data_IF_874114012040
#
_entry.id   IF_874114012040
#
_cell.length_a   1.000
_cell.length_b   1.000
_cell.length_c   1.000
_cell.angle_alpha   90.00
_cell.angle_beta   90.00
_cell.angle_gamma   90.00
#
_symmetry.space_group_name_H-M   'P 1'
#
loop_
_entity.id
_entity.type
_entity.pdbx_description
1 polymer ?
#
# COMPACT_ATOMS: atom_id res chain seq x y z
N UNK A 1 -2.39 -40.09 -69.54
CA UNK A 1 -1.69 -39.01 -68.62
C UNK A 1 -2.24 -38.40 -67.60
N UNK A 2 -1.29 -38.98 -66.37
CA UNK A 2 -2.11 -38.99 -64.59
C UNK A 2 -1.38 -37.79 -64.32
N UNK A 3 -1.96 -36.70 -63.81
CA UNK A 3 -1.52 -35.63 -63.07
C UNK A 3 -1.37 -36.09 -61.59
N UNK A 4 -0.03 -36.59 -60.91
CA UNK A 4 0.10 -36.38 -59.53
C UNK A 4 -0.27 -35.01 -58.94
N UNK A 5 -1.37 -34.70 -58.51
CA UNK A 5 -1.23 -33.72 -57.51
C UNK A 5 -0.49 -33.97 -56.08
N UNK A 6 0.58 -33.03 -55.52
CA UNK A 6 1.42 -33.63 -54.69
C UNK A 6 0.65 -32.22 -53.74
N UNK A 7 0.22 -32.60 -53.00
CA UNK A 7 -0.38 -31.70 -51.77
C UNK A 7 1.05 -31.63 -50.73
N UNK A 8 0.99 -30.60 -50.36
CA UNK A 8 2.66 -29.96 -49.50
C UNK A 8 1.26 -29.38 -48.39
N UNK A 9 1.49 -30.41 -47.24
CA UNK A 9 1.36 -30.06 -45.70
C UNK A 9 2.35 -29.73 -45.13
N UNK A 10 2.00 -27.77 -44.65
CA UNK A 10 2.88 -27.51 -44.36
C UNK A 10 2.65 -27.21 -42.80
N UNK A 11 2.70 -28.36 -41.77
CA UNK A 11 3.09 -28.83 -40.77
C UNK A 11 3.79 -27.12 -39.82
N UNK A 12 2.63 -26.18 -39.62
CA UNK A 12 3.41 -25.17 -38.73
C UNK A 12 3.65 -25.62 -37.72
N UNK A 13 4.99 -25.92 -37.28
CA UNK A 13 5.44 -26.48 -35.68
C UNK A 13 5.02 -25.17 -34.75
N UNK A 14 4.06 -25.00 -34.33
CA UNK A 14 4.31 -23.74 -33.23
C UNK A 14 4.85 -24.53 -32.29
N UNK A 15 6.09 -23.46 -31.62
CA UNK A 15 7.15 -23.47 -30.92
C UNK A 15 6.52 -23.28 -29.86
N UNK A 16 6.50 -23.91 -28.86
CA UNK A 16 5.96 -23.50 -27.33
C UNK A 16 6.61 -22.33 -26.79
N UNK A 17 5.80 -20.97 -27.04
CA UNK A 17 6.48 -19.82 -26.48
C UNK A 17 7.21 -19.97 -24.96
N UNK A 18 8.21 -20.35 -24.92
CA UNK A 18 8.53 -20.14 -23.69
C UNK A 18 8.62 -19.26 -22.70
N UNK A 19 7.66 -18.97 -21.65
CA UNK A 19 7.14 -18.08 -20.59
C UNK A 19 8.98 -17.68 -20.51
N UNK A 20 8.92 -16.28 -20.65
CA UNK A 20 10.03 -15.50 -20.15
C UNK A 20 10.54 -15.97 -18.66
N UNK A 21 11.96 -15.52 -18.49
CA UNK A 21 12.27 -15.80 -16.66
C UNK A 21 11.84 -14.20 -16.37
N UNK A 22 11.44 -14.00 -15.04
CA UNK A 22 11.52 -13.21 -14.80
C UNK A 22 12.84 -12.54 -13.61
N UNK A 23 13.17 -11.62 -13.73
CA UNK A 23 14.30 -11.13 -12.51
C UNK A 23 14.30 -9.23 -12.69
N UNK A 24 13.96 -9.88 -11.17
CA UNK A 24 13.57 -7.97 -10.75
C UNK A 24 14.01 -7.77 -9.00
N UNK A 25 14.73 -6.57 -8.63
CA UNK A 25 15.23 -6.49 -7.74
C UNK A 25 14.27 -5.61 -6.59
N UNK A 26 14.15 -6.57 -5.49
CA UNK A 26 12.59 -6.33 -4.78
C UNK A 26 13.55 -4.80 -3.57
N UNK A 27 12.46 -4.44 -2.67
CA UNK A 27 12.81 -3.61 -2.09
C UNK A 27 13.80 -3.77 -1.14
N UNK A 28 14.33 -5.27 -0.74
CA UNK A 28 15.12 -5.50 0.19
C UNK A 28 16.57 -5.39 -0.59
N UNK A 29 16.80 -4.97 -1.62
CA UNK A 29 17.64 -5.49 -2.52
C UNK A 29 17.98 -6.69 -3.14
N UNK A 30 17.43 -7.53 -2.78
CA UNK A 30 17.85 -8.52 -3.49
C UNK A 30 16.82 -9.52 -4.87
N UNK A 31 17.76 -9.92 -5.57
CA UNK A 31 17.07 -10.36 -6.76
C UNK A 31 16.22 -11.18 -6.39
N UNK A 32 14.64 -11.22 -7.31
CA UNK A 32 13.84 -12.37 -7.22
C UNK A 32 14.18 -12.92 -8.35
N UNK A 33 14.03 -13.91 -8.51
CA UNK A 33 14.18 -14.58 -10.12
C UNK A 33 13.51 -16.03 -10.44
N UNK A 34 12.98 -15.93 -11.05
CA UNK A 34 11.07 -16.85 -11.58
C UNK A 34 11.57 -17.45 -12.90
N UNK A 35 11.51 -18.61 -12.71
CA UNK A 35 11.96 -19.16 -14.12
C UNK A 35 10.64 -18.87 -15.21
N UNK A 36 9.23 -18.14 -14.55
CA UNK A 36 7.96 -18.62 -15.08
C UNK A 36 7.40 -17.65 -14.28
N UNK A 37 6.40 -16.51 -15.31
CA UNK A 37 5.39 -15.94 -14.28
C UNK A 37 4.63 -16.96 -13.03
N UNK A 38 4.56 -16.32 -12.08
CA UNK A 38 3.90 -17.19 -10.80
C UNK A 38 2.40 -17.61 -11.19
N UNK A 39 1.92 -18.40 -10.94
CA UNK A 39 0.25 -18.84 -11.23
C UNK A 39 -0.14 -18.89 -9.60
N UNK A 40 0.83 -18.94 -8.49
CA UNK A 40 -0.06 -19.09 -6.80
C UNK A 40 0.32 -18.52 -6.58
N UNK A 41 -0.28 -16.65 -6.11
CA UNK A 41 0.35 -15.88 -5.43
C UNK A 41 -0.22 -15.72 -3.91
N UNK A 42 0.52 -15.75 -2.75
CA UNK A 42 0.19 -15.15 -1.32
C UNK A 42 0.36 -13.99 -1.72
N UNK A 43 -0.61 -12.99 -0.81
CA UNK A 43 -0.43 -11.06 -0.66
C UNK A 43 -0.87 -11.74 0.83
N UNK A 44 -0.01 -11.17 2.02
CA UNK A 44 0.47 -10.89 3.23
C UNK A 44 -0.24 -9.51 3.96
N UNK A 45 -0.74 -8.35 3.18
CA UNK A 45 -1.22 -7.47 3.49
C UNK A 45 -2.44 -6.93 2.64
N UNK A 46 -3.56 -5.99 3.08
CA UNK A 46 -4.37 -5.51 2.29
C UNK A 46 -3.88 -4.66 1.37
N UNK A 47 -3.15 -3.86 1.43
CA UNK A 47 -2.41 -3.08 0.17
C UNK A 47 -1.57 -3.61 -1.08
N UNK A 48 -1.19 -4.93 -0.41
CA UNK A 48 -0.30 -6.04 -1.63
C UNK A 48 -1.58 -6.03 -2.57
N UNK A 49 -2.72 -6.83 -1.92
CA UNK A 49 -3.66 -7.57 -2.73
C UNK A 49 -4.33 -6.62 -3.34
N UNK A 50 -4.67 -5.39 -2.98
CA UNK A 50 -5.31 -4.11 -4.07
C UNK A 50 -4.34 -4.31 -4.97
N UNK A 51 -2.56 -4.26 -4.70
CA UNK A 51 -1.47 -3.52 -6.03
C UNK A 51 -1.69 -4.93 -6.82
N UNK A 52 -1.76 -6.43 -6.60
CA UNK A 52 -2.03 -7.47 -7.08
C UNK A 52 -3.40 -7.88 -8.21
N UNK A 53 -4.23 -6.65 -7.78
CA UNK A 53 -5.70 -6.63 -8.26
C UNK A 53 -5.00 -5.48 -9.69
N UNK A 54 -4.91 -4.11 -8.99
CA UNK A 54 -4.62 -3.19 -9.94
C UNK A 54 -3.61 -3.52 -11.26
N UNK A 55 -2.32 -4.69 -10.99
CA UNK A 55 -1.86 -4.95 -12.22
C UNK A 55 -2.07 -6.17 -12.75
N UNK A 56 -3.62 -6.34 -13.01
CA UNK A 56 -4.23 -7.57 -13.23
C UNK A 56 -3.76 -9.19 -13.08
N UNK A 57 -2.68 -9.20 -11.79
CA UNK A 57 -2.64 -10.37 -11.36
C UNK A 57 -3.46 -11.05 -10.25
N UNK A 58 -4.72 -10.20 -10.46
CA UNK A 58 -5.92 -10.77 -9.33
C UNK A 58 -6.38 -12.44 -9.09
N UNK A 59 -6.23 -12.70 -10.59
CA UNK A 59 -6.66 -14.41 -11.05
C UNK A 59 -5.06 -15.46 -10.52
N UNK A 60 -4.25 -14.62 -9.91
CA UNK A 60 -3.10 -16.03 -9.67
C UNK A 60 -2.84 -15.63 -8.25
N UNK A 61 -4.03 -15.23 -7.39
CA UNK A 61 -3.98 -15.07 -5.90
C UNK A 61 -4.80 -15.95 -5.60
N UNK A 62 -4.12 -16.83 -4.61
CA UNK A 62 -4.49 -18.22 -4.22
C UNK A 62 -4.50 -18.27 -2.26
N UNK A 63 -4.13 -16.94 -1.72
CA UNK A 63 -4.58 -16.61 -0.44
C UNK A 63 -4.13 -15.61 -0.23
N UNK A 64 -4.34 -14.96 1.13
CA UNK A 64 -4.74 -13.04 1.15
C UNK A 64 -4.72 -13.20 2.65
N UNK A 65 -4.34 -12.30 3.05
CA UNK A 65 -4.34 -11.31 4.46
C UNK A 65 -5.72 -11.09 5.40
N UNK A 66 -6.11 -11.67 6.06
CA UNK A 66 -7.13 -11.69 7.13
C UNK A 66 -7.96 -10.12 6.43
N UNK A 67 -7.46 -9.23 6.71
CA UNK A 67 -8.48 -7.93 6.48
C UNK A 67 -8.00 -7.10 5.11
N UNK A 68 -7.69 -8.48 3.79
CA UNK A 68 -8.11 -8.00 2.65
C UNK A 68 -9.19 -8.09 2.11
N UNK A 69 -10.13 -6.73 1.78
CA UNK A 69 -11.54 -6.95 1.90
C UNK A 69 -11.43 -6.10 0.69
N UNK A 70 -10.95 -5.60 -0.12
CA UNK A 70 -11.00 -4.97 -1.80
C UNK A 70 -9.90 -5.44 -2.32
N UNK A 71 -10.20 -5.75 -3.97
CA UNK A 71 -11.68 -5.54 -4.43
C UNK A 71 -12.34 -6.51 -3.85
N UNK A 72 -13.74 -6.77 -4.02
CA UNK A 72 -14.88 -7.26 -3.57
C UNK A 72 -14.33 -8.68 -4.16
N UNK A 73 -13.63 -8.97 -5.33
CA UNK A 73 -13.14 -10.24 -5.19
C UNK A 73 -12.58 -11.28 -4.32
N UNK A 74 -11.66 -10.40 -4.00
CA UNK A 74 -10.87 -10.74 -2.61
C UNK A 74 -11.32 -11.22 -1.46
N UNK A 75 -12.37 -10.96 -0.96
CA UNK A 75 -13.44 -11.13 0.10
C UNK A 75 -13.43 -13.32 0.16
N UNK A 76 -13.73 -13.74 -1.54
CA UNK A 76 -13.71 -14.90 -1.76
C UNK A 76 -12.47 -15.81 -1.03
N UNK A 77 -11.28 -15.28 -1.59
CA UNK A 77 -9.79 -15.89 -1.11
C UNK A 77 -9.62 -16.62 0.07
N UNK A 78 -9.03 -17.64 0.05
CA UNK A 78 -8.80 -18.08 1.34
C UNK A 78 -7.84 -17.52 2.32
N UNK A 79 -7.93 -16.97 3.75
CA UNK A 79 -7.55 -16.37 4.39
C UNK A 79 -6.13 -17.25 5.35
N UNK A 80 -5.06 -16.51 5.24
CA UNK A 80 -3.82 -17.48 5.67
C UNK A 80 -3.29 -17.08 6.95
N UNK A 81 -4.21 -15.85 7.48
CA UNK A 81 -3.60 -15.05 8.90
C UNK A 81 -3.92 -13.84 8.72
N UNK A 82 -3.07 -12.86 9.73
CA UNK A 82 -3.22 -11.49 9.69
C UNK A 82 -1.83 -11.02 10.34
N UNK A 83 -1.18 -9.81 10.37
CA UNK A 83 -0.57 -9.26 11.23
C UNK A 83 0.26 -9.72 11.82
N UNK A 84 -0.68 -10.44 13.01
CA UNK A 84 -0.01 -10.77 14.47
C UNK A 84 0.34 -12.43 13.91
N UNK A 85 0.05 -12.97 13.27
CA UNK A 85 0.50 -14.05 12.99
C UNK A 85 -0.05 -15.14 11.53
N UNK A 86 0.28 -15.16 10.78
CA UNK A 86 0.35 -16.18 9.49
C UNK A 86 0.07 -17.90 9.70
N UNK A 87 -0.63 -18.27 9.66
CA UNK A 87 -0.76 -19.52 8.89
C UNK A 87 0.23 -20.37 7.78
N UNK A 88 1.40 -20.75 8.66
CA UNK A 88 2.38 -21.52 7.48
C UNK A 88 1.50 -23.15 6.84
N UNK A 89 1.07 -23.38 7.82
CA UNK A 89 0.35 -25.19 7.18
C UNK A 89 -0.45 -24.74 6.29
N UNK A 90 -1.15 -23.43 6.12
CA UNK A 90 -2.43 -23.18 5.56
C UNK A 90 -1.40 -22.50 3.74
N UNK A 91 -0.43 -21.61 4.44
CA UNK A 91 0.28 -21.36 2.83
C UNK A 91 1.10 -21.93 2.04
N UNK A 92 1.42 -23.47 3.08
CA UNK A 92 2.10 -24.44 2.34
C UNK A 92 1.18 -25.42 1.09
N UNK A 93 0.11 -26.00 2.18
CA UNK A 93 -1.24 -26.21 1.63
C UNK A 93 -1.35 -25.46 -0.21
N UNK A 94 -1.96 -24.05 0.34
CA UNK A 94 -1.94 -23.45 -1.33
C UNK A 94 -0.71 -23.57 -1.90
N UNK A 95 0.05 -24.47 -1.92
CA UNK A 95 1.49 -24.69 -3.09
C UNK A 95 1.74 -22.90 -3.85
N UNK A 96 2.38 -22.03 -2.88
CA UNK A 96 2.59 -20.58 -3.69
C UNK A 96 3.36 -21.08 -4.53
N UNK A 97 3.75 -20.28 -5.82
CA UNK A 97 5.03 -19.73 -6.27
C UNK A 97 5.62 -18.85 -5.79
N UNK A 98 4.82 -17.68 -5.49
CA UNK A 98 5.30 -16.26 -5.12
C UNK A 98 4.60 -16.13 -3.84
N UNK A 99 5.04 -15.32 -2.79
CA UNK A 99 4.88 -14.65 -1.48
C UNK A 99 5.42 -13.30 -1.51
N UNK A 100 4.04 -12.13 -1.72
CA UNK A 100 4.38 -10.88 -1.12
C UNK A 100 3.77 -10.39 -0.08
N UNK A 101 5.80 -9.80 0.32
CA UNK A 101 5.34 -9.11 1.68
C UNK A 101 6.07 -7.78 2.24
N UNK A 102 5.18 -7.29 2.91
CA UNK A 102 5.76 -5.66 3.13
C UNK A 102 6.93 -5.57 3.85
N UNK A 103 8.03 -5.12 3.72
CA UNK A 103 9.28 -5.31 4.75
C UNK A 103 8.78 -4.48 6.43
N UNK A 104 8.22 -3.46 6.52
CA UNK A 104 7.85 -2.37 7.26
C UNK A 104 6.68 -3.23 8.19
N UNK A 105 6.27 -3.61 7.75
CA UNK A 105 4.60 -4.14 8.35
C UNK A 105 4.84 -5.70 8.62
N UNK A 106 5.08 -6.73 7.97
CA UNK A 106 4.89 -8.32 8.17
C UNK A 106 6.36 -8.42 9.15
N UNK A 107 5.99 -8.97 10.04
CA UNK A 107 6.97 -9.39 10.85
C UNK A 107 8.31 -10.58 10.66
N UNK A 108 9.25 -9.79 10.47
CA UNK A 108 10.77 -10.51 9.92
C UNK A 108 10.63 -11.85 10.54
N UNK A 109 10.36 -12.53 11.27
CA UNK A 109 9.97 -13.64 11.73
C UNK A 109 9.58 -14.69 10.95
N UNK A 110 8.19 -13.98 10.29
CA UNK A 110 6.93 -14.71 9.34
C UNK A 110 8.11 -14.71 7.75
N UNK A 111 8.55 -14.14 7.22
CA UNK A 111 9.46 -13.46 6.36
C UNK A 111 10.70 -14.49 6.46
N UNK A 112 11.32 -14.54 7.46
CA UNK A 112 12.22 -15.38 7.56
C UNK A 112 12.06 -16.78 7.50
N UNK A 113 10.77 -17.19 8.31
CA UNK A 113 10.35 -18.59 8.10
C UNK A 113 9.55 -19.12 6.82
N UNK A 114 9.20 -18.27 5.71
CA UNK A 114 8.91 -18.23 4.38
C UNK A 114 9.94 -18.67 3.45
N UNK A 115 10.84 -18.05 3.80
CA UNK A 115 12.34 -18.15 3.14
C UNK A 115 13.30 -19.63 3.69
N UNK A 116 13.10 -19.87 4.71
CA UNK A 116 13.16 -21.06 5.11
C UNK A 116 12.60 -22.18 4.54
N UNK A 117 11.22 -22.28 4.34
CA UNK A 117 10.48 -23.15 3.28
C UNK A 117 10.77 -23.11 1.91
N UNK A 118 11.76 -22.73 0.91
CA UNK A 118 12.16 -22.02 0.34
C UNK A 118 11.09 -21.60 -0.82
N UNK A 119 10.17 -20.81 -0.14
CA UNK A 119 8.97 -20.00 -1.22
C UNK A 119 9.76 -18.91 -1.44
N UNK A 120 9.28 -18.30 -2.90
CA UNK A 120 9.69 -17.39 -3.30
C UNK A 120 9.36 -15.78 -2.84
N UNK A 121 10.17 -15.19 -2.38
CA UNK A 121 9.26 -13.94 -1.37
C UNK A 121 9.94 -12.67 -2.29
N UNK A 122 8.60 -12.11 -2.36
CA UNK A 122 8.90 -10.37 -3.26
C UNK A 122 8.54 -9.44 -1.79
N UNK A 123 9.51 -8.57 -1.47
CA UNK A 123 10.01 -7.77 -0.83
C UNK A 123 9.18 -6.64 -1.22
N UNK A 124 8.50 -5.67 -0.47
CA UNK A 124 8.02 -4.43 -1.05
C UNK A 124 8.23 -3.48 0.12
N UNK A 125 8.15 -2.04 -0.14
CA UNK A 125 8.32 -1.19 0.98
C UNK A 125 7.57 0.34 0.16
N UNK A 126 6.83 0.87 0.97
CA UNK A 126 6.65 1.95 0.94
C UNK A 126 6.35 2.81 2.04
N UNK A 127 7.21 4.21 1.64
CA UNK A 127 7.55 5.57 2.44
C UNK A 127 7.19 7.00 1.80
N UNK A 128 6.84 6.81 0.63
CA UNK A 128 6.30 8.14 -0.11
C UNK A 128 5.28 7.78 -1.02
N UNK A 129 4.39 9.01 -1.58
CA UNK A 129 3.52 8.93 -1.89
C UNK A 129 3.92 7.90 -3.67
N UNK A 130 4.74 8.34 -4.39
CA UNK A 130 5.24 7.98 -4.76
C UNK A 130 5.58 6.69 -5.50
N UNK A 131 5.74 6.15 -4.16
CA UNK A 131 5.99 4.43 -3.95
C UNK A 131 5.14 3.76 -4.54
N UNK A 132 3.80 3.95 -4.71
CA UNK A 132 2.40 3.43 -4.97
C UNK A 132 3.03 3.05 -6.55
N UNK A 133 3.44 4.20 -7.63
CA UNK A 133 3.80 4.14 -8.92
C UNK A 133 4.85 2.77 -9.24
N UNK A 134 5.99 3.04 -8.28
CA UNK A 134 7.14 2.27 -7.81
C UNK A 134 6.62 0.69 -8.14
N UNK A 135 5.65 0.43 -7.00
CA UNK A 135 4.85 -0.47 -6.48
C UNK A 135 4.59 -1.53 -7.55
N UNK A 136 3.53 -0.82 -8.19
CA UNK A 136 2.65 -1.11 -9.43
C UNK A 136 3.79 -1.80 -10.97
N UNK A 137 4.78 -1.09 -10.77
CA UNK A 137 5.78 -1.42 -11.79
C UNK A 137 6.75 -2.49 -11.05
N UNK A 138 6.87 -2.75 -9.67
CA UNK A 138 7.36 -3.89 -9.39
C UNK A 138 6.89 -4.97 -9.41
N UNK A 139 5.07 -5.07 -8.88
CA UNK A 139 4.93 -5.87 -8.87
C UNK A 139 4.22 -6.50 -10.07
N UNK A 140 3.78 -5.73 -11.06
CA UNK A 140 3.33 -5.84 -12.26
C UNK A 140 4.24 -6.33 -12.81
N UNK A 141 5.80 -6.30 -12.85
CA UNK A 141 7.51 -6.86 -13.15
C UNK A 141 7.40 -8.33 -12.85
N UNK A 142 7.32 -8.29 -11.69
CA UNK A 142 6.89 -10.14 -10.46
C UNK A 142 6.14 -10.57 -11.15
N UNK A 143 4.93 -10.18 -11.40
CA UNK A 143 3.77 -11.31 -11.29
C UNK A 143 3.97 -11.70 -13.45
N UNK A 144 4.22 -10.66 -14.38
CA UNK A 144 4.46 -11.20 -15.76
C UNK A 144 3.35 -10.01 -16.28
N UNK A 145 2.93 -9.15 -15.22
CA UNK A 145 1.86 -8.01 -16.18
C UNK A 145 2.45 -7.07 -16.07
N UNK A 146 4.24 -6.70 -16.56
CA UNK A 146 4.82 -5.57 -16.83
C UNK A 146 3.53 -4.42 -17.55
N UNK A 147 3.22 -4.37 -18.52
CA UNK A 147 2.74 -3.78 -19.21
C UNK A 147 1.34 -3.12 -18.49
N UNK A 148 1.06 -3.81 -17.92
CA UNK A 148 -0.70 -3.58 -17.10
C UNK A 148 0.20 -2.90 -15.92
N UNK A 149 1.28 -2.76 -14.92
CA UNK A 149 1.80 -2.53 -13.60
C UNK A 149 2.29 -0.82 -14.22
N UNK A 150 2.82 -1.28 -15.46
CA UNK A 150 3.55 0.36 -16.90
C UNK A 150 2.20 1.26 -16.57
N UNK A 151 1.05 0.78 -16.89
CA UNK A 151 0.02 1.76 -17.29
C UNK A 151 -0.72 2.02 -16.10
N UNK A 152 -1.20 1.53 -15.00
CA UNK A 152 -1.50 2.07 -13.86
C UNK A 152 -0.79 2.84 -12.91
N UNK A 153 0.90 2.46 -12.90
CA UNK A 153 1.87 3.38 -12.51
C UNK A 153 1.52 5.32 -13.14
N UNK A 154 1.93 5.03 -14.41
CA UNK A 154 1.19 6.24 -15.52
C UNK A 154 -0.01 7.04 -14.75
N UNK A 155 -1.27 6.38 -14.58
CA UNK A 155 -2.13 6.84 -14.56
C UNK A 155 -2.50 7.17 -12.80
N UNK A 156 -1.77 6.60 -12.25
CA UNK A 156 -1.70 7.00 -10.58
C UNK A 156 -0.76 8.57 -10.52
N UNK A 157 0.48 8.38 -11.05
CA UNK A 157 1.06 9.60 -11.34
C UNK A 157 0.44 10.78 -11.84
N UNK A 158 -0.01 10.57 -13.26
CA UNK A 158 -1.06 11.66 -13.96
C UNK A 158 -2.18 12.09 -12.53
N UNK A 159 -2.81 11.41 -12.15
CA UNK A 159 -3.93 11.68 -10.67
C UNK A 159 -3.59 12.31 -9.60
N UNK A 160 -1.48 11.67 -9.59
CA UNK A 160 -1.14 12.77 -7.70
C UNK A 160 -0.96 13.94 -8.44
N UNK A 161 -0.37 14.09 -9.48
CA UNK A 161 -0.18 15.23 -10.27
C UNK A 161 -0.79 16.25 -10.30
N UNK A 162 -2.59 16.12 -10.72
CA UNK A 162 -3.61 16.75 -10.52
C UNK A 162 -4.12 17.34 -9.25
N UNK A 163 -3.13 16.58 -8.05
CA UNK A 163 -3.64 17.06 -6.93
C UNK A 163 -2.86 17.67 -6.05
N UNK A 164 -1.90 18.34 -6.95
CA UNK A 164 -1.12 19.66 -6.37
C UNK A 164 -1.94 20.62 -5.81
N UNK A 165 -2.44 21.08 -4.96
CA UNK A 165 -2.58 22.23 -4.64
C UNK A 165 -1.55 23.15 -4.05
N UNK A 166 -1.38 24.68 -4.26
CA UNK A 166 -0.94 25.94 -4.44
C UNK A 166 -0.86 25.48 -2.83
N UNK A 167 0.51 25.68 -1.90
CA UNK A 167 0.57 25.94 -1.08
C UNK A 167 -0.51 27.54 -0.63
N UNK A 168 -1.11 27.18 0.14
CA UNK A 168 -1.96 28.47 0.40
C UNK A 168 -1.86 29.13 1.62
N UNK A 169 -0.71 28.82 2.72
CA UNK A 169 -0.54 29.32 3.97
C UNK A 169 1.03 29.35 4.49
N UNK A 170 1.61 30.64 4.94
CA UNK A 170 2.43 30.77 5.60
C UNK A 170 2.53 30.93 7.01
N UNK A 171 2.71 30.20 8.16
CA UNK A 171 3.22 28.88 7.87
C UNK A 171 2.36 27.30 7.39
N UNK A 172 2.91 26.77 7.18
CA UNK A 172 2.03 25.44 6.97
C UNK A 172 0.96 25.06 7.98
N UNK A 173 -0.28 24.71 7.79
CA UNK A 173 -1.22 24.64 8.86
C UNK A 173 -0.72 22.72 9.72
N UNK A 174 -0.60 23.32 11.01
CA UNK A 174 0.09 21.61 12.01
C UNK A 174 -1.14 20.97 12.34
N UNK A 175 -0.53 19.63 11.89
CA UNK A 175 -1.46 18.96 11.64
C UNK A 175 -0.88 17.67 12.82
N UNK A 176 -1.99 16.93 13.59
CA UNK A 176 -1.33 15.70 14.22
C UNK A 176 -2.30 14.69 13.62
N UNK A 177 -1.62 13.38 12.93
CA UNK A 177 -2.21 12.81 12.36
C UNK A 177 -2.27 11.58 13.56
N UNK A 178 -3.66 10.87 14.22
CA UNK A 178 -3.68 10.19 14.86
C UNK A 178 -4.44 8.69 14.24
N UNK A 179 -3.51 7.64 13.96
CA UNK A 179 -3.42 6.59 13.58
C UNK A 179 -4.17 5.58 14.62
N UNK A 180 -3.90 5.47 15.89
CA UNK A 180 -4.17 4.80 16.59
C UNK A 180 -4.16 5.11 17.97
N UNK A 181 -5.40 4.60 19.37
CA UNK A 181 -5.51 5.47 20.27
C UNK A 181 -4.68 4.98 21.45
N UNK A 182 -4.70 3.68 21.30
CA UNK A 182 -4.11 3.08 22.57
C UNK A 182 -3.25 1.38 21.85
N UNK A 183 -2.04 1.44 21.97
CA UNK A 183 -1.39 2.56 22.23
C UNK A 183 -1.41 4.48 21.38
N UNK A 184 -1.53 5.52 21.90
CA UNK A 184 -1.31 6.30 20.78
C UNK A 184 -0.41 6.37 19.46
N UNK A 185 -0.74 6.26 18.63
CA UNK A 185 0.21 6.17 17.57
C UNK A 185 -0.47 7.31 16.44
N UNK A 186 1.43 7.99 15.84
CA UNK A 186 1.28 8.78 14.32
C UNK A 186 1.69 8.25 13.58
N UNK A 187 2.01 9.22 12.45
CA UNK A 187 2.92 8.68 11.46
C UNK A 187 4.39 9.20 11.59
N UNK A 188 5.31 8.76 11.33
CA UNK A 188 6.66 9.79 10.97
C UNK A 188 6.82 10.24 9.90
N UNK A 189 8.34 11.55 10.19
CA UNK A 189 8.23 12.12 8.73
C UNK A 189 8.53 11.53 7.18
N UNK A 190 8.99 10.12 7.13
CA UNK A 190 9.03 8.91 5.79
C UNK A 190 7.83 8.16 6.03
N UNK A 191 6.86 8.78 5.50
CA UNK A 191 5.66 8.14 5.49
C UNK A 191 4.60 8.73 4.53
N UNK A 192 4.03 8.03 3.74
CA UNK A 192 2.89 8.41 2.46
C UNK A 192 1.77 9.49 3.01
N UNK A 193 1.79 9.41 4.20
CA UNK A 193 0.60 10.48 4.59
C UNK A 193 1.12 11.78 5.16
N UNK A 194 2.75 11.77 5.48
CA UNK A 194 3.47 13.08 5.93
C UNK A 194 3.42 13.44 4.47
N UNK A 195 3.59 13.23 3.64
CA UNK A 195 3.46 13.76 1.82
C UNK A 195 2.17 13.85 1.50
N UNK A 196 1.19 13.60 1.61
CA UNK A 196 0.00 13.80 1.77
C UNK A 196 -0.45 15.03 2.50
N UNK A 197 0.01 15.85 3.60
CA UNK A 197 -0.49 16.56 4.34
C UNK A 197 0.61 17.81 3.75
N UNK A 198 1.66 17.53 3.21
CA UNK A 198 2.76 18.54 2.66
C UNK A 198 2.13 18.70 1.34
N UNK A 199 1.53 17.95 0.60
CA UNK A 199 0.82 18.17 -0.59
C UNK A 199 -0.46 18.68 -0.80
N UNK A 200 -1.20 18.63 0.56
CA UNK A 200 -2.31 19.85 0.92
C UNK A 200 -2.03 21.00 1.77
N UNK A 201 -0.59 21.54 1.77
CA UNK A 201 -0.34 22.99 2.54
C UNK A 201 -0.44 22.47 3.66
N UNK A 202 -0.14 21.51 4.35
CA UNK A 202 0.11 21.18 5.60
C UNK A 202 1.37 20.15 6.09
N UNK A 203 1.84 20.46 7.34
CA UNK A 203 2.92 19.76 7.86
C UNK A 203 2.29 18.94 9.41
N UNK A 204 3.14 17.77 9.00
CA UNK A 204 3.18 16.59 9.94
C UNK A 204 3.86 17.14 11.14
N UNK A 205 3.00 17.38 12.82
CA UNK A 205 3.97 17.70 13.85
C UNK A 205 4.67 17.05 14.06
N UNK A 206 4.73 15.83 14.05
CA UNK A 206 5.70 14.46 14.51
C UNK A 206 6.36 14.14 13.23
N UNK A 207 6.73 14.82 12.29
CA UNK A 207 7.76 14.04 10.54
C UNK A 207 9.38 14.72 11.16
N UNK A 208 9.83 15.07 12.24
CA UNK A 208 11.12 14.57 12.80
C UNK A 208 11.17 13.01 13.56
N UNK A 209 9.95 12.94 13.76
CA UNK A 209 10.11 11.04 14.22
C UNK A 209 10.42 10.19 13.22
N UNK A 210 11.11 9.01 13.26
CA UNK A 210 11.63 7.98 12.20
C UNK A 210 10.44 6.80 12.81
N UNK A 211 10.27 5.77 11.79
CA UNK A 211 9.22 4.75 11.73
C UNK A 211 8.01 5.08 10.88
N UNK A 212 7.54 4.17 10.68
CA UNK A 212 5.89 4.26 9.92
C UNK A 212 4.80 4.91 10.83
N UNK A 213 4.88 4.26 12.01
CA UNK A 213 3.60 4.45 13.06
C UNK A 213 4.52 4.38 14.74
N UNK A 214 5.37 5.45 14.97
CA UNK A 214 5.54 5.74 16.05
C UNK A 214 4.66 5.75 17.20
N UNK A 215 4.82 5.38 18.28
CA UNK A 215 4.02 5.41 19.36
C UNK A 215 4.57 6.71 20.37
N UNK A 216 3.41 7.93 20.31
CA UNK A 216 3.73 9.34 21.01
C UNK A 216 2.86 9.16 22.44
N UNK A 217 2.92 9.97 23.23
CA UNK A 217 2.78 10.41 24.64
C UNK A 217 1.77 11.53 23.92
N UNK A 218 0.44 11.89 24.88
CA UNK A 218 -0.49 12.96 25.00
C UNK A 218 0.55 14.49 25.17
N UNK A 219 1.30 14.52 26.41
CA UNK A 219 2.15 15.42 26.24
C UNK A 219 2.78 15.98 25.30
N UNK A 220 3.50 14.94 24.23
CA UNK A 220 4.11 15.19 23.59
C UNK A 220 3.14 16.20 22.23
N UNK A 221 1.98 15.22 22.08
CA UNK A 221 1.14 16.35 21.40
C UNK A 221 0.92 17.56 21.86
N UNK A 222 0.44 17.98 23.14
CA UNK A 222 0.45 19.13 24.20
C UNK A 222 0.98 20.03 23.87
N UNK A 223 2.40 19.45 23.36
CA UNK A 223 3.73 20.09 23.61
C UNK A 223 3.86 21.03 21.93
N UNK A 224 3.47 20.10 20.97
CA UNK A 224 3.83 20.15 19.74
C UNK A 224 2.62 21.31 19.15
N UNK A 225 1.06 21.06 19.96
CA UNK A 225 0.10 21.82 19.80
C UNK A 225 -0.71 22.24 18.23
N UNK A 226 -0.73 20.82 17.71
CA UNK A 226 -1.54 21.08 16.54
C UNK A 226 -2.65 21.80 16.49
N UNK A 227 -2.98 22.31 15.19
CA UNK A 227 -4.01 23.14 15.23
C UNK A 227 -5.53 22.18 14.47
N UNK A 228 -5.02 21.72 14.12
CA UNK A 228 -5.44 20.38 13.35
C UNK A 228 -5.49 18.80 14.47
N UNK A 229 -6.61 17.86 14.27
CA UNK A 229 -6.51 16.61 14.82
C UNK A 229 -6.77 16.05 13.50
N UNK A 230 -6.42 14.70 12.64
CA UNK A 230 -7.14 14.15 11.48
C UNK A 230 -6.69 12.75 12.68
N UNK A 231 -7.81 11.61 11.84
CA UNK A 231 -7.71 10.31 12.18
C UNK A 231 -8.35 9.31 10.91
N UNK A 232 -8.26 8.32 10.83
CA UNK A 232 -8.69 7.39 10.45
C UNK A 232 -10.13 6.95 11.07
N UNK A 233 -11.11 6.65 9.96
CA UNK A 233 -12.78 6.79 10.22
C UNK A 233 -12.94 5.21 11.82
N UNK A 234 -12.09 4.78 12.06
CA UNK A 234 -12.15 3.41 12.75
C UNK A 234 -11.62 3.82 13.99
N UNK A 235 -10.92 4.72 14.26
CA UNK A 235 -10.64 5.35 15.86
C UNK A 235 -11.99 5.54 16.57
N UNK A 236 -11.88 5.21 17.85
CA UNK A 236 -13.16 5.46 18.47
C UNK A 236 -13.30 7.27 19.18
N UNK A 237 -14.00 8.10 19.45
CA UNK A 237 -14.47 9.30 19.69
C UNK A 237 -12.97 10.23 19.72
N UNK A 238 -12.37 10.21 18.49
CA UNK A 238 -11.04 11.62 18.95
C UNK A 238 -11.56 12.83 19.66
N UNK A 239 -12.48 13.51 19.32
CA UNK A 239 -12.94 14.48 19.68
C UNK A 239 -13.29 14.45 21.47
N UNK A 240 -13.67 13.14 21.88
CA UNK A 240 -14.02 13.44 23.40
C UNK A 240 -12.52 12.88 24.32
N UNK A 241 -11.57 12.26 23.38
CA UNK A 241 -10.01 12.16 24.01
C UNK A 241 -9.58 13.27 24.00
N UNK A 242 -10.02 14.16 23.15
CA UNK A 242 -9.11 15.64 22.77
C UNK A 242 -9.80 16.75 23.88
N UNK A 243 -11.27 16.94 23.77
CA UNK A 243 -11.44 18.09 24.66
C UNK A 243 -10.96 17.87 25.80
N UNK A 244 -10.66 17.63 26.14
CA UNK A 244 -10.38 17.15 27.76
C UNK A 244 -9.04 18.38 28.03
N UNK A 245 -8.40 19.20 26.95
CA UNK A 245 -7.20 19.68 26.94
C UNK A 245 -7.81 20.94 26.32
N UNK A 246 -8.43 21.76 26.65
CA UNK A 246 -8.68 23.02 26.26
C UNK A 246 -7.67 24.08 25.81
N UNK A 247 -6.68 23.95 26.14
CA UNK A 247 -5.79 24.93 25.86
C UNK A 247 -5.21 24.56 24.41
N UNK A 248 -5.21 23.44 23.59
CA UNK A 248 -4.79 22.98 22.10
C UNK A 248 -5.70 23.57 21.06
N UNK A 249 -4.63 24.23 20.32
CA UNK A 249 -5.61 25.02 19.56
C UNK A 249 -6.46 24.31 18.48
N UNK A 250 -6.30 22.75 18.38
CA UNK A 250 -7.11 22.13 17.64
C UNK A 250 -8.69 22.11 18.31
N UNK A 251 -8.83 22.01 19.29
CA UNK A 251 -9.67 21.93 20.70
C UNK A 251 -10.22 23.12 20.51
N UNK A 252 -9.97 24.25 20.83
CA UNK A 252 -10.28 25.69 20.47
C UNK A 252 -11.01 25.76 19.57
N UNK A 253 -10.26 25.58 18.73
CA UNK A 253 -10.93 25.76 17.27
C UNK A 253 -11.78 24.53 16.48
N UNK A 254 -12.57 23.52 16.95
CA UNK A 254 -13.02 22.29 16.80
C UNK A 254 -12.39 21.68 15.82
N UNK A 255 -10.96 22.00 15.47
CA UNK A 255 -10.68 21.42 14.38
C UNK A 255 -10.28 19.85 14.59
N UNK A 256 -11.25 19.41 13.96
CA UNK A 256 -11.17 17.44 14.27
C UNK A 256 -12.07 17.35 12.66
N UNK A 257 -11.15 16.23 12.06
CA UNK A 257 -11.20 15.60 10.37
C UNK A 257 -10.70 14.10 10.72
N UNK A 258 -11.85 13.43 10.39
CA UNK A 258 -12.42 12.26 10.51
C UNK A 258 -12.12 11.76 8.87
N UNK A 259 -11.41 10.60 8.38
CA UNK A 259 -11.61 10.46 7.22
C UNK A 259 -11.29 8.94 7.10
N UNK A 260 -11.84 7.92 6.00
CA UNK A 260 -11.79 6.80 5.56
C UNK A 260 -10.44 6.30 5.52
N UNK A 261 -10.24 5.61 6.22
CA UNK A 261 -8.23 4.96 7.39
C UNK A 261 -8.38 3.79 5.83
N UNK A 262 -9.36 3.00 5.09
CA UNK A 262 -8.57 2.28 4.10
C UNK A 262 -8.40 2.88 3.17
N UNK A 263 -8.68 4.22 2.55
CA UNK A 263 -8.22 5.21 1.41
C UNK A 263 -6.69 5.69 2.01
N UNK A 264 -6.75 6.35 3.19
CA UNK A 264 -5.30 6.48 3.38
C UNK A 264 -4.09 5.44 3.80
N UNK A 265 -4.29 4.71 4.84
CA UNK A 265 -3.36 3.62 5.10
C UNK A 265 -3.01 2.66 4.24
N UNK A 266 -3.60 2.66 3.24
CA UNK A 266 -3.07 1.84 2.53
C UNK A 266 -2.57 2.25 0.80
N UNK A 267 -0.89 2.44 1.06
CA UNK A 267 0.12 2.66 -0.48
C UNK A 267 -0.65 2.13 -1.74
N UNK A 268 -1.64 2.51 -2.16
CA UNK A 268 -2.67 1.90 -3.56
C UNK A 268 -3.25 3.17 -4.25
N UNK A 269 -3.22 2.52 -5.74
CA UNK A 269 -4.38 3.26 -6.45
C UNK A 269 -5.23 4.32 -6.06
N UNK A 270 -5.84 3.58 -4.87
CA UNK A 270 -6.86 4.49 -4.29
C UNK A 270 -6.87 5.48 -3.30
N UNK A 271 -5.56 6.09 -2.66
CA UNK A 271 -4.93 6.60 -1.94
C UNK A 271 -4.64 7.74 -2.83
N UNK A 272 -5.07 8.16 -4.20
CA UNK A 272 -5.61 9.32 -4.46
C UNK A 272 -6.81 10.02 -4.25
N UNK A 273 -7.60 8.81 -3.58
CA UNK A 273 -8.61 9.35 -3.28
C UNK A 273 -8.88 9.60 -1.57
N UNK A 274 -8.19 9.26 -1.24
CA UNK A 274 -7.72 9.71 0.70
C UNK A 274 -7.29 11.22 0.54
N UNK A 275 -6.20 11.33 -0.62
CA UNK A 275 -5.09 12.34 -0.58
C UNK A 275 -6.46 13.35 -0.71
N UNK A 276 -7.05 13.60 -1.94
CA UNK A 276 -8.18 14.64 -2.30
C UNK A 276 -9.08 14.25 -1.14
N UNK A 277 -9.69 13.47 -0.27
CA UNK A 277 -10.19 13.96 0.88
C UNK A 277 -9.88 14.75 1.22
N UNK A 278 -8.43 14.37 2.49
CA UNK A 278 -7.90 15.15 3.22
C UNK A 278 -7.44 16.33 3.02
N UNK A 279 -6.82 16.34 1.49
CA UNK A 279 -6.59 18.24 1.32
C UNK A 279 -8.47 19.01 1.44
N UNK A 280 -9.46 18.33 0.93
CA UNK A 280 -10.65 18.96 0.94
C UNK A 280 -10.94 19.23 2.21
N UNK A 281 -10.49 18.46 3.23
CA UNK A 281 -11.12 18.26 4.46
C UNK A 281 -10.05 19.33 5.50
N UNK A 282 -8.93 19.80 4.68
CA UNK A 282 -8.19 20.63 5.30
C UNK A 282 -8.54 22.26 4.78
N UNK A 283 -9.30 22.23 3.65
CA UNK A 283 -8.84 23.27 3.19
C UNK A 283 -10.12 24.65 4.07
N UNK A 284 -11.02 24.24 5.07
CA UNK A 284 -11.32 25.12 5.39
C UNK A 284 -10.55 26.33 6.77
N UNK A 285 -9.38 24.93 6.87
CA UNK A 285 -8.39 25.82 7.81
C UNK A 285 -6.89 26.38 7.59
N UNK A 286 -7.37 26.90 6.22
CA UNK A 286 -5.89 26.55 5.82
C UNK A 286 -6.10 28.29 5.25
N UNK A 287 -7.31 29.26 6.13
CA UNK A 287 -7.20 30.83 5.58
C UNK A 287 -7.12 31.65 6.92
#
# INVERSE_FOLDING_TARGET
>A
MIRCCILCLCLLLAAPAQAAAIRVVDDSGQTLELTRPPQRIISLTPHLTELLFAVGAGGQLVGVDSASDYPPAAQSLPRIGDYSRINFERILALKPDLVVVWLDGNRAADIHGLKKMGLPVLHTRATQLDDVARLLRLVGQATGHAAQGEAAARDFGVRLAALQVQPLRQPPLSVFYQVWDRPLMTVGGPHWISDALALCGARNVFADLRGLSPVVSREAVLQRAPEVIVSGSDAPDMRAQWQRFPSLPAVKNQAFVRLDADRLHRPTPRLIEGVAALCAALAPYQR
#
